data_IF_976446686840
#
_entry.id   IF_976446686840
#
_cell.length_a   1.000
_cell.length_b   1.000
_cell.length_c   1.000
_cell.angle_alpha   90.00
_cell.angle_beta   90.00
_cell.angle_gamma   90.00
#
_symmetry.space_group_name_H-M   'P 1'
#
loop_
_entity.id
_entity.type
_entity.pdbx_description
1 polymer ?
#
# COMPACT_ATOMS: atom_id res chain seq x y z
N UNK A 1 36.25 32.77 31.38
CA UNK A 1 36.29 31.03 31.44
C UNK A 1 34.42 31.55 32.19
N UNK A 2 33.84 31.22 31.08
CA UNK A 2 32.72 30.62 31.10
C UNK A 2 32.58 29.39 30.52
N UNK A 3 31.69 28.66 31.10
CA UNK A 3 31.45 27.03 30.74
C UNK A 3 30.04 26.83 29.73
N UNK A 4 30.63 27.05 28.89
CA UNK A 4 29.31 26.93 27.55
C UNK A 4 28.95 25.06 27.50
N UNK A 5 28.15 24.67 28.78
CA UNK A 5 27.56 23.28 29.06
C UNK A 5 26.39 23.34 27.67
N UNK A 6 26.73 23.59 26.42
CA UNK A 6 25.79 22.77 25.12
C UNK A 6 24.75 21.41 25.89
N UNK A 7 23.86 21.88 26.09
CA UNK A 7 22.94 20.47 26.64
C UNK A 7 22.49 20.26 25.09
N UNK A 8 23.51 18.88 24.80
CA UNK A 8 22.88 18.38 23.52
C UNK A 8 21.82 17.35 24.09
N UNK A 9 20.71 18.34 23.65
CA UNK A 9 19.40 17.49 23.31
C UNK A 9 19.08 15.84 22.83
N UNK A 10 18.94 14.89 23.37
CA UNK A 10 18.71 13.49 23.10
C UNK A 10 18.17 13.76 21.25
N UNK A 11 18.43 13.87 20.29
CA UNK A 11 18.27 13.92 19.27
C UNK A 11 17.91 12.50 18.62
N UNK A 12 16.42 12.02 18.70
CA UNK A 12 15.90 10.72 18.28
C UNK A 12 16.50 10.39 17.49
N UNK A 13 17.81 9.44 17.03
CA UNK A 13 18.10 9.09 16.12
C UNK A 13 17.31 8.23 15.44
N UNK A 14 16.95 7.89 14.77
CA UNK A 14 16.08 7.05 13.46
C UNK A 14 17.12 6.68 12.62
N UNK A 15 17.07 5.17 13.29
CA UNK A 15 18.62 4.37 12.47
C UNK A 15 17.79 4.01 11.15
N UNK A 16 19.05 4.61 10.07
CA UNK A 16 18.35 4.52 8.15
C UNK A 16 17.85 2.73 8.14
N UNK A 17 18.86 1.87 8.77
CA UNK A 17 18.06 0.62 8.80
C UNK A 17 16.73 0.19 8.98
N UNK A 18 16.05 0.91 10.10
CA UNK A 18 14.93 0.52 10.74
C UNK A 18 13.86 1.25 9.98
N UNK A 19 14.19 2.81 9.33
CA UNK A 19 13.04 3.42 7.90
C UNK A 19 12.91 2.14 6.84
N UNK A 20 14.28 1.50 6.44
CA UNK A 20 14.26 0.92 5.13
C UNK A 20 13.55 -0.54 5.69
N UNK A 21 14.10 -1.33 6.79
CA UNK A 21 13.03 -2.11 7.77
C UNK A 21 11.58 -2.20 7.25
N UNK A 22 11.12 -1.27 7.85
CA UNK A 22 9.87 -0.89 7.69
C UNK A 22 9.38 -1.24 6.74
N UNK A 23 9.62 0.14 5.66
CA UNK A 23 9.47 0.57 4.53
C UNK A 23 9.88 -1.02 3.62
N UNK A 24 10.39 -1.90 4.12
CA UNK A 24 10.45 -2.85 2.90
C UNK A 24 9.64 -4.10 3.25
N UNK A 25 9.27 -4.20 5.21
CA UNK A 25 8.30 -5.12 5.43
C UNK A 25 7.05 -4.73 4.99
N UNK A 26 6.91 -3.29 5.01
CA UNK A 26 5.24 -2.96 4.85
C UNK A 26 5.05 -2.95 3.51
N UNK A 27 5.61 -3.12 2.62
CA UNK A 27 5.70 -3.55 0.89
C UNK A 27 5.12 -5.01 0.64
N UNK A 28 6.48 -5.61 1.49
CA UNK A 28 6.21 -7.48 1.28
C UNK A 28 5.03 -7.56 1.79
N UNK A 29 4.37 -7.05 3.03
CA UNK A 29 3.37 -7.43 3.70
C UNK A 29 2.17 -7.14 2.58
N UNK A 30 2.35 -6.00 2.43
CA UNK A 30 0.89 -5.11 1.31
C UNK A 30 0.93 -6.02 -0.21
N UNK A 31 2.10 -6.86 -0.47
CA UNK A 31 1.81 -7.87 -1.63
C UNK A 31 1.49 -8.85 -1.46
N UNK A 32 2.48 -9.66 -0.46
CA UNK A 32 1.78 -11.15 0.20
C UNK A 32 0.09 -10.89 0.57
N UNK A 33 -0.10 -10.06 0.98
CA UNK A 33 -2.17 -9.89 0.94
C UNK A 33 -2.74 -9.68 -0.45
N UNK A 34 -2.28 -9.01 -1.51
CA UNK A 34 -2.60 -9.41 -2.70
C UNK A 34 -2.57 -10.10 -3.71
N UNK A 35 -1.63 -10.76 -3.15
CA UNK A 35 -1.36 -12.28 -3.89
C UNK A 35 -2.84 -13.10 -3.49
N UNK A 36 -3.73 -13.52 -4.74
CA UNK A 36 -5.08 -14.19 -4.38
C UNK A 36 -4.78 -15.75 -3.64
N UNK A 37 -3.46 -16.25 -3.57
CA UNK A 37 -3.30 -17.36 -2.92
C UNK A 37 -3.18 -17.46 -1.54
N UNK A 38 -2.72 -16.49 -0.72
CA UNK A 38 -2.43 -16.17 0.82
C UNK A 38 -3.27 -15.52 1.13
N UNK A 39 -3.70 -14.44 0.62
CA UNK A 39 -4.97 -13.43 1.02
C UNK A 39 -6.53 -13.74 1.42
N UNK A 40 -6.91 -13.59 2.62
CA UNK A 40 -8.49 -13.85 2.91
C UNK A 40 -9.19 -12.48 2.50
N UNK A 41 -9.08 -12.09 1.36
CA UNK A 41 -10.00 -11.38 0.66
C UNK A 41 -11.27 -11.42 0.29
N UNK A 42 -12.42 -10.47 1.02
CA UNK A 42 -13.91 -10.44 0.38
C UNK A 42 -13.75 -10.38 -1.28
N UNK A 43 -14.91 -11.61 -1.75
CA UNK A 43 -15.16 -12.28 -2.86
C UNK A 43 -16.42 -11.79 -3.05
N UNK A 44 -16.14 -11.26 -4.47
CA UNK A 44 -17.39 -10.54 -5.06
C UNK A 44 -17.73 -11.25 -6.73
N UNK A 45 -18.65 -12.23 -6.63
CA UNK A 45 -19.25 -12.61 -7.94
C UNK A 45 -19.94 -11.80 -8.70
N UNK A 46 -19.36 -11.49 -10.33
CA UNK A 46 -19.44 -10.36 -10.53
C UNK A 46 -20.42 -11.33 -11.99
N UNK A 47 -21.40 -10.98 -12.41
CA UNK A 47 -22.43 -11.46 -13.91
C UNK A 47 -21.34 -10.59 -14.53
N UNK A 48 -21.83 -9.41 -15.02
CA UNK A 48 -20.76 -8.78 -16.18
C UNK A 48 -19.57 -8.06 -15.53
N UNK A 49 -18.82 -8.14 -16.52
CA UNK A 49 -17.18 -7.65 -16.42
C UNK A 49 -17.19 -5.68 -16.20
N UNK A 50 -16.77 -5.62 -15.48
CA UNK A 50 -16.65 -4.32 -14.99
C UNK A 50 -15.40 -3.66 -15.19
N UNK A 51 -15.34 -3.28 -16.46
CA UNK A 51 -14.34 -2.48 -16.79
C UNK A 51 -13.52 -1.58 -15.69
N UNK A 52 -13.61 -0.79 -14.98
CA UNK A 52 -13.00 -0.21 -13.84
C UNK A 52 -12.47 -1.22 -12.52
N UNK A 53 -13.12 -2.10 -12.51
CA UNK A 53 -11.65 -2.79 -11.55
C UNK A 53 -10.73 -3.70 -12.03
N UNK A 54 -10.47 -3.82 -13.25
CA UNK A 54 -8.49 -4.24 -13.71
C UNK A 54 -7.67 -2.96 -13.31
N UNK A 55 -7.96 -1.92 -14.06
CA UNK A 55 -7.17 -0.74 -13.13
C UNK A 55 -7.06 -0.06 -12.38
N UNK A 56 -7.73 -0.40 -11.19
CA UNK A 56 -7.92 -0.55 -10.23
C UNK A 56 -6.86 -1.17 -9.45
N UNK A 57 -6.57 -2.56 -9.46
CA UNK A 57 -5.58 -3.67 -9.28
C UNK A 57 -4.63 -3.18 -9.78
N UNK A 58 -4.57 -2.76 -10.82
CA UNK A 58 -3.36 -2.66 -11.52
C UNK A 58 -2.42 -1.15 -10.50
N UNK A 59 -3.46 -0.03 -10.34
CA UNK A 59 -2.87 1.29 -9.94
C UNK A 59 -2.59 0.48 -8.56
N UNK A 60 -2.99 0.15 -7.65
CA UNK A 60 -2.93 -0.43 -6.26
C UNK A 60 -1.09 -0.84 -6.39
N UNK A 61 -1.23 -1.79 -7.18
CA UNK A 61 0.12 -2.79 -7.21
C UNK A 61 1.41 -1.71 -7.61
N UNK A 62 0.64 -0.66 -8.84
CA UNK A 62 2.03 0.23 -8.88
C UNK A 62 1.97 1.08 -8.21
N UNK A 63 1.32 1.47 -7.09
CA UNK A 63 1.65 2.31 -6.05
C UNK A 63 2.60 1.95 -4.78
N UNK A 64 2.32 0.04 -4.53
CA UNK A 64 3.15 0.05 -3.81
C UNK A 64 4.73 -0.97 -4.49
N UNK A 65 4.59 -1.11 -5.63
CA UNK A 65 5.97 -1.01 -6.27
C UNK A 65 6.71 0.06 -6.19
N UNK A 66 5.62 1.38 -6.44
CA UNK A 66 7.10 2.20 -6.23
C UNK A 66 7.07 2.73 -4.45
N UNK A 67 6.44 2.31 -4.05
CA UNK A 67 6.95 2.31 -2.47
C UNK A 67 8.18 1.94 -2.14
N UNK A 68 7.85 0.51 -2.40
CA UNK A 68 9.13 -0.67 -2.06
C UNK A 68 10.38 0.27 -3.19
N UNK A 69 10.28 0.45 -4.47
CA UNK A 69 11.41 1.58 -4.79
C UNK A 69 12.14 2.86 -4.08
N UNK A 70 11.26 3.33 -3.53
CA UNK A 70 11.57 4.80 -2.93
C UNK A 70 11.97 4.23 -1.35
N UNK A 71 11.75 2.95 -0.75
CA UNK A 71 12.30 2.54 0.30
C UNK A 71 13.80 1.91 -0.12
N UNK A 72 14.07 1.22 -1.09
CA UNK A 72 15.05 0.87 -1.89
C UNK A 72 16.44 2.16 -2.24
N UNK A 73 15.81 3.14 -2.88
CA UNK A 73 16.60 3.93 -3.36
C UNK A 73 16.91 4.47 -1.89
N UNK A 74 15.87 4.94 -1.03
CA UNK A 74 16.48 5.85 -0.06
C UNK A 74 17.50 4.87 1.08
N UNK A 75 17.43 3.36 0.80
CA UNK A 75 18.96 3.07 2.07
C UNK A 75 19.72 3.39 1.30
N UNK A 76 19.83 3.13 -0.55
CA UNK A 76 21.15 2.74 -0.84
C UNK A 76 22.24 4.26 -1.02
N UNK A 77 21.18 5.71 -1.13
CA UNK A 77 21.20 7.02 -0.72
C UNK A 77 21.74 7.11 0.67
N UNK A 78 21.49 6.82 1.75
CA UNK A 78 22.40 6.85 2.73
C UNK A 78 22.98 6.19 3.43
N UNK A 79 23.21 4.59 2.58
CA UNK A 79 24.06 4.44 2.86
C UNK A 79 25.34 4.76 2.15
N UNK A 80 25.30 5.71 1.23
CA UNK A 80 26.57 5.99 0.20
C UNK A 80 26.76 7.92 0.54
N UNK A 81 26.05 8.58 1.38
CA UNK A 81 26.10 9.75 2.01
C UNK A 81 26.64 9.94 3.38
N UNK A 82 28.17 10.17 3.27
CA UNK A 82 28.53 10.50 4.58
C UNK A 82 28.84 12.24 4.69
N UNK A 83 28.27 13.50 5.13
CA UNK A 83 27.27 12.86 6.53
C UNK A 83 25.99 12.47 5.83
N UNK A 84 25.43 11.85 7.01
CA UNK A 84 24.08 11.65 6.64
C UNK A 84 23.30 12.74 6.53
N UNK A 85 22.35 13.36 5.46
CA UNK A 85 21.12 14.26 5.75
C UNK A 85 19.82 14.20 5.99
N UNK A 86 19.56 14.38 8.00
CA UNK A 86 18.25 13.69 8.05
C UNK A 86 17.36 14.06 7.26
N UNK A 87 17.55 15.09 6.87
CA UNK A 87 15.89 15.19 5.89
C UNK A 87 15.51 14.31 4.60
N UNK A 88 17.11 13.69 4.13
CA UNK A 88 16.30 12.50 2.91
C UNK A 88 15.65 11.25 3.45
N UNK A 89 16.04 10.61 4.40
CA UNK A 89 15.19 9.58 4.85
C UNK A 89 13.71 9.42 5.15
N UNK A 90 13.57 10.79 6.46
CA UNK A 90 12.27 11.50 6.19
C UNK A 90 11.44 11.48 5.22
N UNK A 91 11.71 12.62 4.36
CA UNK A 91 11.30 12.73 2.92
C UNK A 91 10.81 11.32 2.25
N UNK A 92 11.82 10.23 2.36
CA UNK A 92 11.69 8.65 2.06
C UNK A 92 10.19 8.12 2.51
N UNK A 93 10.36 8.37 3.88
CA UNK A 93 9.35 7.73 4.53
C UNK A 93 8.11 8.53 4.12
N UNK A 94 8.17 9.69 4.35
CA UNK A 94 6.70 10.22 3.65
C UNK A 94 6.15 9.47 2.97
N UNK A 95 6.98 9.86 1.96
CA UNK A 95 6.75 9.13 0.39
C UNK A 95 6.38 7.72 0.29
N UNK A 96 6.92 6.99 1.25
CA UNK A 96 6.11 5.60 1.41
C UNK A 96 5.23 5.61 1.84
N UNK A 97 4.70 6.12 3.14
CA UNK A 97 3.73 6.27 3.38
C UNK A 97 2.48 6.68 2.75
N UNK A 98 2.56 7.61 1.92
CA UNK A 98 1.77 8.87 0.82
C UNK A 98 1.38 7.62 0.24
N UNK A 99 2.45 6.92 -0.83
CA UNK A 99 1.66 5.50 -1.64
C UNK A 99 1.48 4.61 -0.89
N UNK A 100 1.33 3.97 0.11
CA UNK A 100 0.76 3.02 1.10
C UNK A 100 -0.69 3.60 1.25
N UNK A 101 -1.17 5.10 1.58
CA UNK A 101 -2.32 5.34 1.76
C UNK A 101 -3.21 5.53 0.61
N UNK A 102 -2.13 5.65 -0.49
CA UNK A 102 -3.36 5.91 -1.61
C UNK A 102 -3.70 4.80 -2.27
N UNK A 103 -2.66 3.55 -2.37
CA UNK A 103 -2.90 2.49 -2.81
C UNK A 103 -4.20 1.62 -2.04
N UNK A 104 -4.58 1.82 -0.59
CA UNK A 104 -5.19 1.77 0.35
C UNK A 104 -6.81 2.06 -0.23
N UNK A 105 -6.61 3.14 -0.06
CA UNK A 105 -7.73 4.15 -0.95
C UNK A 105 -8.04 4.10 -2.09
N UNK A 106 -7.41 3.11 -3.42
CA UNK A 106 -7.39 2.41 -4.33
C UNK A 106 -8.39 1.27 -4.41
N UNK A 107 -7.67 0.67 -3.25
CA UNK A 107 -8.63 -0.72 -2.98
C UNK A 107 -9.78 -0.13 -2.22
N UNK A 108 -10.04 -0.09 -1.58
CA UNK A 108 -11.41 0.34 -0.83
C UNK A 108 -12.14 0.82 -2.04
N UNK A 109 -11.83 1.71 -3.11
CA UNK A 109 -12.66 2.29 -3.86
C UNK A 109 -13.50 1.55 -5.07
N UNK A 110 -12.43 0.77 -5.41
CA UNK A 110 -12.38 -0.94 -6.08
C UNK A 110 -13.43 -1.60 -5.71
N UNK A 111 -13.56 -2.07 -3.97
CA UNK A 111 -13.88 -2.77 -3.14
C UNK A 111 -15.73 -2.28 -3.46
N UNK A 112 -15.42 -0.76 -3.38
CA UNK A 112 -16.78 0.15 -3.16
C UNK A 112 -17.82 -0.28 -4.70
N UNK A 113 -17.27 0.06 -5.46
CA UNK A 113 -17.69 -0.32 -7.29
C UNK A 113 -17.91 -1.69 -7.44
N UNK A 114 -17.20 -2.88 -6.79
CA UNK A 114 -17.43 -3.82 -6.86
C UNK A 114 -18.71 -4.48 -6.31
N UNK A 115 -18.92 -3.90 -4.81
CA UNK A 115 -20.46 -4.02 -3.86
C UNK A 115 -21.04 -3.32 -4.43
N UNK A 116 -21.35 -2.13 -5.44
CA UNK A 116 -22.20 -1.47 -5.99
C UNK A 116 -22.78 -2.21 -7.03
N UNK A 117 -21.56 -2.49 -7.76
CA UNK A 117 -21.85 -3.94 -8.98
C UNK A 117 -23.12 -4.70 -8.36
N UNK A 118 -22.28 -5.91 -7.49
CA UNK A 118 -23.05 -6.69 -7.34
C UNK A 118 -24.79 -5.99 -6.23
N UNK A 119 -24.79 -5.53 -5.79
CA UNK A 119 -25.94 -4.59 -5.42
C UNK A 119 -26.81 -4.49 -6.83
N UNK A 120 -26.68 -3.62 -7.67
CA UNK A 120 -27.64 -3.44 -9.29
C UNK A 120 -27.84 -4.71 -9.19
N UNK A 121 -27.33 -5.85 -9.37
CA UNK A 121 -27.33 -7.28 -10.09
C UNK A 121 -27.85 -7.90 -8.47
N UNK A 122 -28.39 -7.52 -7.78
CA UNK A 122 -28.88 -8.55 -6.28
C UNK A 122 -30.25 -8.84 -6.92
N UNK A 123 -30.88 -8.89 -7.83
CA UNK A 123 -32.21 -9.50 -7.98
C UNK A 123 -31.98 -9.98 -8.85
N UNK A 124 -31.12 -10.59 -9.71
CA UNK A 124 -30.40 -11.58 -10.85
C UNK A 124 -29.61 -12.73 -9.46
N UNK A 125 -29.90 -13.55 -9.40
CA UNK A 125 -29.62 -15.00 -8.19
C UNK A 125 -28.39 -15.27 -9.20
N UNK A 126 -27.02 -15.57 -8.57
CA UNK A 126 -25.80 -15.83 -8.90
C UNK A 126 -25.57 -17.02 -9.59
N UNK A 127 -26.84 -18.03 -9.93
CA UNK A 127 -26.77 -19.02 -10.84
C UNK A 127 -27.70 -18.83 -12.15
N UNK A 128 -27.94 -17.88 -12.32
CA UNK A 128 -28.49 -17.26 -13.42
C UNK A 128 -27.53 -16.35 -14.16
N UNK A 129 -26.74 -16.32 -13.93
CA UNK A 129 -25.68 -15.51 -14.97
C UNK A 129 -25.57 -16.82 -16.12
N UNK A 130 -26.01 -16.29 -17.26
CA UNK A 130 -25.49 -17.12 -19.02
C UNK A 130 -24.17 -17.81 -18.78
N UNK A 131 -22.83 -16.77 -17.84
CA UNK A 131 -22.01 -17.79 -18.23
C UNK A 131 -21.05 -17.41 -16.56
N UNK A 132 -20.37 -18.39 -16.43
CA UNK A 132 -19.19 -18.23 -15.59
C UNK A 132 -18.81 -16.65 -14.66
N UNK A 133 -19.48 -16.39 -13.74
CA UNK A 133 -19.29 -14.97 -13.15
C UNK A 133 -17.47 -15.14 -13.05
N UNK A 134 -17.52 -13.55 -13.33
CA UNK A 134 -15.91 -13.16 -12.90
C UNK A 134 -15.89 -12.69 -11.30
N UNK A 135 -14.97 -13.55 -10.35
CA UNK A 135 -14.69 -13.37 -9.27
C UNK A 135 -13.63 -12.25 -8.83
N UNK A 136 -14.26 -11.18 -8.34
CA UNK A 136 -13.28 -10.39 -7.99
C UNK A 136 -12.89 -10.11 -7.03
N UNK A 137 -11.94 -10.37 -6.58
CA UNK A 137 -11.45 -10.80 -4.89
C UNK A 137 -10.55 -9.22 -4.67
N UNK A 138 -11.59 -8.50 -3.96
CA UNK A 138 -10.78 -7.19 -2.93
C UNK A 138 -9.92 -7.72 -1.71
N UNK A 139 -8.98 -6.61 -1.93
CA UNK A 139 -8.13 -6.71 -0.39
C UNK A 139 -8.38 -6.08 0.15
N UNK A 140 -8.84 -6.31 1.78
CA UNK A 140 -9.07 -5.39 2.85
C UNK A 140 -8.65 -4.43 3.41
N UNK A 141 -8.42 -2.75 2.95
CA UNK A 141 -7.60 -1.89 3.21
C UNK A 141 -7.26 -1.79 4.46
N UNK A 142 -6.18 -1.53 4.84
CA UNK A 142 -5.19 -1.58 6.32
C UNK A 142 -5.50 -0.14 7.13
N UNK A 143 -5.90 0.94 6.22
CA UNK A 143 -6.17 2.28 6.93
C UNK A 143 -7.53 2.59 7.14
N UNK A 144 -8.36 1.69 6.21
CA UNK A 144 -9.97 2.21 5.98
C UNK A 144 -10.62 1.04 7.49
N UNK A 145 -11.26 1.47 8.52
CA UNK A 145 -11.96 1.03 8.82
C UNK A 145 -13.53 1.47 8.42
#
# INVERSE_FOLDING_TARGET
>A
MIDQSNEVKPGFSVHPLLVFGLGWLLGLASLVERVPLIGHGRQYGLCHPVPSLGPFTGTALVLIGGAFLASSFGAVMVARTSPPRRVFPIACLLIVSALLTAADRVDVHGERVAAEAVRAYASVPADQCDYTPDVYTATPGWFSW
#
